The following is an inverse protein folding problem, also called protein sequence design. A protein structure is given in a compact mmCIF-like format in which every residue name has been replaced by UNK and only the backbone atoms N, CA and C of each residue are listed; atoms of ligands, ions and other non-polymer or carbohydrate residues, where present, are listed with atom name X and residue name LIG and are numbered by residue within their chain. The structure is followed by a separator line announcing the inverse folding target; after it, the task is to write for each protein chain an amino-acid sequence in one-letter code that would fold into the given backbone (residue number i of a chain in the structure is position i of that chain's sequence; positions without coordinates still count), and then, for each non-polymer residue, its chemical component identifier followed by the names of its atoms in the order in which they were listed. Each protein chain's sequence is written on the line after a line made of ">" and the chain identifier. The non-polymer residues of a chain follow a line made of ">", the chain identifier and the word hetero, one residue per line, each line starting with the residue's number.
data_IF_295360070592
#
_entry.id   IF_295360070592
#
_cell.length_a   1.000
_cell.length_b   1.000
_cell.length_c   1.000
_cell.angle_alpha   90.00
_cell.angle_beta   90.00
_cell.angle_gamma   90.00
#
_symmetry.space_group_name_H-M   'P 1'
#
loop_
_entity.id
_entity.type
_entity.pdbx_description
1 polymer ?
#
# COMPACT_ATOMS: atom_id res chain seq x y z
N UNK A 1 23.68 4.41 -4.63
CA UNK A 1 23.66 2.94 -5.71
C UNK A 1 22.50 2.89 -6.36
N UNK A 2 22.92 2.56 -7.72
CA UNK A 2 21.77 2.19 -9.09
C UNK A 2 20.56 1.38 -8.80
N UNK A 3 19.41 2.08 -8.41
CA UNK A 3 18.45 1.01 -7.95
C UNK A 3 17.99 0.23 -9.17
N UNK A 4 18.08 0.73 -10.67
CA UNK A 4 17.91 0.13 -11.85
C UNK A 4 18.38 -1.26 -11.66
N UNK A 5 19.79 -1.57 -11.18
CA UNK A 5 20.89 -2.30 -11.65
C UNK A 5 20.29 -3.50 -10.26
N UNK A 6 19.32 -3.25 -9.18
CA UNK A 6 19.08 -4.93 -8.89
C UNK A 6 17.79 -5.31 -9.32
N UNK A 7 17.54 -6.40 -8.93
CA UNK A 7 16.86 -7.05 -9.12
C UNK A 7 15.38 -7.14 -8.30
N UNK A 8 14.30 -7.68 -8.62
CA UNK A 8 13.08 -7.50 -8.34
C UNK A 8 12.83 -7.50 -6.60
N UNK A 9 13.95 -8.96 -6.58
CA UNK A 9 14.25 -9.59 -5.34
C UNK A 9 14.66 -8.78 -4.42
N UNK A 10 15.97 -8.24 -4.70
CA UNK A 10 17.11 -7.69 -4.46
C UNK A 10 15.89 -5.94 -3.76
N UNK A 11 15.23 -5.82 -4.63
CA UNK A 11 14.24 -4.53 -3.87
C UNK A 11 13.50 -5.01 -2.85
N UNK A 12 12.95 -6.17 -2.67
CA UNK A 12 11.93 -6.94 -2.30
C UNK A 12 12.92 -6.81 -0.37
N UNK A 13 14.05 -7.49 -0.95
CA UNK A 13 14.83 -8.02 0.59
C UNK A 13 15.25 -6.23 1.11
N UNK A 14 15.70 -5.19 0.41
CA UNK A 14 15.77 -3.71 0.86
C UNK A 14 15.04 -3.42 1.41
N UNK A 15 13.50 -3.75 0.67
CA UNK A 15 12.44 -2.66 1.58
C UNK A 15 12.60 -3.62 2.85
N UNK A 16 12.04 -5.08 2.77
CA UNK A 16 12.11 -5.81 4.24
C UNK A 16 12.62 -5.02 5.26
N UNK A 17 14.22 -5.11 4.66
CA UNK A 17 15.27 -4.37 5.89
C UNK A 17 14.59 -3.35 6.36
N UNK A 18 14.46 -2.87 5.60
CA UNK A 18 14.42 -1.13 5.63
C UNK A 18 12.75 -1.18 6.71
N UNK A 19 12.14 -1.82 6.50
CA UNK A 19 10.79 -2.02 7.83
C UNK A 19 11.49 -2.38 8.78
N UNK A 20 12.04 -3.80 8.98
CA UNK A 20 12.57 -4.12 9.87
C UNK A 20 13.44 -2.88 10.55
N UNK A 21 14.76 -2.19 10.16
CA UNK A 21 15.11 -1.09 10.94
C UNK A 21 14.46 -0.70 11.62
N UNK A 22 12.99 0.10 10.74
CA UNK A 22 12.34 0.93 11.72
C UNK A 22 11.95 0.27 12.62
N UNK A 23 10.98 -0.93 12.42
CA UNK A 23 10.75 -1.31 13.74
C UNK A 23 11.50 -1.81 14.73
N UNK A 24 12.88 -1.91 14.61
CA UNK A 24 13.84 -2.26 15.68
C UNK A 24 13.87 -0.94 16.57
N UNK A 25 14.15 0.30 15.43
CA UNK A 25 13.86 1.50 16.51
C UNK A 25 13.28 2.00 16.96
N UNK A 26 12.05 1.83 16.88
CA UNK A 26 10.67 1.65 17.96
C UNK A 26 10.75 0.94 18.94
N UNK A 27 11.92 -0.27 18.86
CA UNK A 27 11.47 -1.15 20.11
C UNK A 27 10.55 -2.03 19.93
N UNK A 28 9.66 -2.35 18.65
CA UNK A 28 8.74 -3.51 19.09
C UNK A 28 9.06 -4.34 18.42
N UNK A 29 7.87 -5.33 18.65
CA UNK A 29 8.28 -6.60 18.36
C UNK A 29 7.34 -7.24 16.97
N UNK A 30 7.71 -8.10 16.46
CA UNK A 30 6.92 -8.60 14.96
C UNK A 30 5.72 -8.86 15.62
N UNK A 31 5.03 -9.36 16.73
CA UNK A 31 4.24 -9.63 17.08
C UNK A 31 3.29 -8.10 17.52
N UNK A 32 3.85 -7.61 18.36
CA UNK A 32 3.70 -6.01 18.30
C UNK A 32 2.98 -5.38 16.77
N UNK A 33 3.80 -5.31 16.29
CA UNK A 33 3.77 -4.69 14.97
C UNK A 33 2.34 -5.29 14.14
N UNK A 34 1.82 -6.49 13.96
CA UNK A 34 1.12 -7.32 13.77
C UNK A 34 -0.23 -6.70 14.43
N UNK A 35 -0.28 -6.82 15.64
CA UNK A 35 -1.05 -6.41 15.93
C UNK A 35 -1.57 -5.31 15.58
N UNK A 36 -0.80 -4.16 15.74
CA UNK A 36 -0.95 -2.54 15.48
C UNK A 36 -1.15 -2.66 13.89
N UNK A 37 -1.11 -3.57 13.03
CA UNK A 37 -1.00 -3.33 11.59
C UNK A 37 -2.51 -3.96 11.26
N UNK A 38 -2.58 -5.21 11.70
CA UNK A 38 -4.08 -5.82 11.37
C UNK A 38 -3.38 -6.81 10.68
N UNK A 39 -1.91 -7.69 10.33
CA UNK A 39 -1.79 -8.32 9.93
C UNK A 39 -0.97 -9.70 10.89
N UNK A 40 -0.86 -10.32 10.51
CA UNK A 40 -0.54 -12.03 11.20
C UNK A 40 1.36 -11.61 11.23
N UNK A 41 1.73 -12.04 12.53
CA UNK A 41 3.37 -12.07 13.06
C UNK A 41 3.90 -13.02 11.44
N UNK A 42 3.13 -13.65 11.02
CA UNK A 42 3.94 -14.45 9.98
C UNK A 42 4.09 -13.64 8.53
N UNK A 43 2.90 -12.83 8.13
CA UNK A 43 3.04 -12.24 7.59
C UNK A 43 3.79 -10.70 7.67
N UNK A 44 4.35 -10.53 8.83
CA UNK A 44 5.61 -9.42 9.18
C UNK A 44 6.49 -10.03 8.83
N UNK A 45 6.78 -11.18 9.05
CA UNK A 45 7.87 -12.15 9.18
C UNK A 45 8.32 -12.37 7.67
N UNK A 46 7.63 -12.96 7.05
CA UNK A 46 7.53 -12.81 5.76
C UNK A 46 8.00 -11.11 4.78
N UNK A 47 7.11 -9.92 5.03
CA UNK A 47 8.04 -9.47 4.67
C UNK A 47 9.06 -8.73 4.77
N UNK A 48 9.51 -9.18 5.79
CA UNK A 48 11.26 -8.50 6.63
C UNK A 48 12.09 -8.92 6.29
N UNK A 49 11.84 -10.42 5.53
CA UNK A 49 12.62 -11.49 4.77
C UNK A 49 12.65 -11.22 3.65
N UNK A 50 11.99 -10.14 2.65
CA UNK A 50 12.51 -9.98 1.34
C UNK A 50 11.24 -11.00 0.62
N UNK A 51 10.29 -11.50 1.08
CA UNK A 51 9.31 -12.90 0.01
C UNK A 51 7.94 -11.18 0.04
N UNK A 52 7.49 -12.04 -0.97
CA UNK A 52 6.33 -11.12 -1.68
C UNK A 52 5.23 -11.17 -0.64
N UNK A 53 5.03 -9.52 -0.75
CA UNK A 53 3.86 -9.10 -0.25
C UNK A 53 2.62 -8.79 -1.01
N UNK A 54 1.80 -7.74 -0.33
CA UNK A 54 0.96 -7.03 -0.98
C UNK A 54 0.67 -5.69 -1.09
N UNK A 55 0.41 -5.30 -1.78
CA UNK A 55 0.53 -3.74 -1.79
C UNK A 55 0.14 -2.88 -0.87
N UNK A 56 -1.36 -3.83 -0.38
CA UNK A 56 -2.27 -3.43 1.00
C UNK A 56 -1.34 -3.24 2.12
N UNK A 57 -0.45 -4.44 2.45
CA UNK A 57 0.15 -4.92 3.17
C UNK A 57 1.22 -3.64 3.55
N UNK A 58 2.02 -3.32 2.09
CA UNK A 58 3.26 -1.98 2.33
C UNK A 58 2.45 -1.30 2.75
N UNK A 59 1.35 -0.98 2.63
CA UNK A 59 0.70 0.52 3.09
C UNK A 59 0.44 0.42 4.59
N UNK A 60 -0.53 -0.76 4.89
CA UNK A 60 -0.50 -1.04 6.54
C UNK A 60 0.79 -0.87 7.66
N UNK A 61 1.96 -2.17 7.29
CA UNK A 61 2.93 -1.82 8.01
C UNK A 61 3.78 -0.60 8.43
N UNK A 62 3.82 0.19 7.18
CA UNK A 62 4.64 1.49 7.24
C UNK A 62 3.40 2.61 8.17
N UNK A 63 1.90 2.51 7.91
CA UNK A 63 1.35 3.46 8.73
C UNK A 63 1.25 2.67 10.31
N UNK A 64 1.62 1.61 10.47
CA UNK A 64 1.09 0.87 11.71
C UNK A 64 2.69 1.63 12.63
N UNK A 65 3.98 2.03 11.86
CA UNK A 65 5.41 2.20 12.16
C UNK A 65 5.10 3.49 12.03
N UNK A 66 4.01 4.56 11.80
CA UNK A 66 3.97 5.74 11.64
C UNK A 66 5.27 6.41 10.63
N UNK A 67 5.86 5.65 9.56
CA UNK A 67 6.18 6.17 8.99
C UNK A 67 6.19 5.96 7.35
N UNK A 68 4.44 6.62 7.25
CA UNK A 68 3.72 6.51 5.68
C UNK A 68 4.69 7.21 4.93
N UNK A 69 5.76 8.08 5.00
CA UNK A 69 6.18 8.68 4.24
C UNK A 69 7.12 8.40 3.22
N UNK A 70 7.13 7.07 3.49
CA UNK A 70 8.29 6.28 2.85
C UNK A 70 7.66 6.40 1.70
N UNK A 71 5.89 6.38 1.59
CA UNK A 71 5.41 5.98 -0.14
C UNK A 71 5.21 7.70 -0.76
N UNK A 72 6.15 8.72 -0.29
CA UNK A 72 5.38 9.80 -0.29
C UNK A 72 5.29 9.92 -2.15
N UNK A 73 6.62 9.85 -1.78
CA UNK A 73 6.96 9.64 -3.65
C UNK A 73 5.77 9.26 -4.47
N UNK A 74 4.92 8.21 -3.78
CA UNK A 74 3.77 8.20 -5.25
C UNK A 74 2.55 9.08 -4.90
N UNK A 75 2.62 9.53 -3.27
CA UNK A 75 1.39 10.70 -3.65
C UNK A 75 1.84 12.07 -3.40
N UNK A 76 2.98 12.49 -3.43
CA UNK A 76 3.36 13.74 -3.12
C UNK A 76 3.00 15.02 -4.39
N UNK A 77 3.16 14.06 -5.44
CA UNK A 77 2.39 14.43 -6.67
C UNK A 77 0.86 15.71 -6.48
N UNK A 78 0.91 17.06 -6.72
CA UNK A 78 -0.29 18.04 -6.51
C UNK A 78 -1.30 17.51 -5.83
N UNK A 79 -1.92 17.76 -4.95
CA UNK A 79 -3.27 17.52 -4.77
C UNK A 79 -4.31 17.85 -5.61
N UNK A 80 -5.00 16.92 -6.33
CA UNK A 80 -5.84 17.14 -7.96
C UNK A 80 -6.52 17.85 -7.26
N UNK A 81 -6.86 19.41 -7.91
CA UNK A 81 -7.99 20.69 -7.65
C UNK A 81 -9.00 20.11 -7.59
N UNK A 82 -10.04 20.41 -7.32
CA UNK A 82 -12.01 20.31 -7.80
C UNK A 82 -11.88 20.45 -9.29
N UNK A 83 -10.88 21.34 -9.61
CA UNK A 83 -11.34 22.18 -11.35
C UNK A 83 -10.91 21.05 -12.14
N UNK A 84 -9.07 20.23 -11.61
CA UNK A 84 -8.64 19.80 -12.09
C UNK A 84 -9.28 18.35 -12.55
N UNK A 85 -9.89 18.01 -11.06
CA UNK A 85 -10.73 16.39 -11.02
C UNK A 85 -12.09 16.51 -12.08
N UNK A 86 -12.27 17.57 -12.51
CA UNK A 86 -14.03 18.03 -13.12
C UNK A 86 -13.34 17.77 -14.56
N UNK A 87 -12.11 18.45 -14.70
CA UNK A 87 -11.75 18.32 -16.41
C UNK A 87 -11.19 16.91 -16.78
N UNK A 88 -10.45 15.78 -16.04
CA UNK A 88 -10.29 14.71 -15.87
C UNK A 88 -11.72 14.47 -15.96
N UNK A 89 -12.96 14.54 -15.14
CA UNK A 89 -13.82 13.63 -15.13
C UNK A 89 -14.26 14.10 -16.70
N UNK A 90 -14.59 15.01 -17.31
CA UNK A 90 -14.37 15.38 -18.49
C UNK A 90 -14.17 14.69 -19.75
N UNK A 91 -13.09 14.31 -19.47
CA UNK A 91 -12.00 13.81 -20.81
C UNK A 91 -12.33 12.46 -20.81
N UNK A 92 -12.78 11.71 -19.15
CA UNK A 92 -12.63 10.70 -19.08
C UNK A 92 -14.00 10.31 -18.51
N UNK A 93 -15.05 9.99 -19.76
CA UNK A 93 -16.44 10.25 -18.81
C UNK A 93 -16.14 8.87 -18.30
N UNK A 94 -17.33 8.15 -17.19
CA UNK A 94 -17.23 6.69 -16.64
C UNK A 94 -18.24 6.74 -17.58
N UNK A 95 -17.53 5.23 -17.97
CA UNK A 95 -18.76 4.08 -18.51
C UNK A 95 -19.73 3.42 -17.62
N UNK A 96 -21.06 3.78 -17.92
CA UNK A 96 -21.91 3.41 -17.26
C UNK A 96 -22.13 1.82 -17.13
N UNK A 97 -22.02 1.82 -16.84
CA UNK A 97 -21.39 0.21 -16.80
C UNK A 97 -20.72 -0.08 -16.04
N UNK A 98 -20.61 -0.29 -16.62
CA UNK A 98 -19.26 -0.82 -15.49
C UNK A 98 -19.95 -1.16 -14.54
N UNK A 99 -19.84 -1.06 -14.25
CA UNK A 99 -19.83 -0.95 -13.65
C UNK A 99 -20.97 -0.88 -12.77
N UNK A 100 -21.91 -1.83 -12.96
CA UNK A 100 -22.27 -1.44 -12.93
C UNK A 100 -23.14 -1.96 -12.04
N UNK A 101 -22.92 -2.52 -12.01
CA UNK A 101 -23.16 -2.69 -11.45
C UNK A 101 -24.00 -2.53 -10.93
N UNK A 102 -23.80 -3.03 -10.49
CA UNK A 102 -23.83 -2.78 -10.36
C UNK A 102 -24.07 -3.27 -9.19
N UNK A 103 -24.37 -2.95 -9.28
CA UNK A 103 -23.91 -3.25 -8.25
C UNK A 103 -23.87 -3.26 -7.75
N UNK A 104 -23.97 -3.46 -7.37
CA UNK A 104 -22.89 -2.86 -7.13
C UNK A 104 -22.80 -3.31 -5.77
N UNK A 105 -23.04 -3.05 -6.10
CA UNK A 105 -23.18 -2.92 -5.72
C UNK A 105 -22.83 -2.67 -5.11
N UNK A 106 -22.80 -2.97 -4.69
CA UNK A 106 -22.51 -2.80 -4.36
C UNK A 106 -22.40 -2.90 -3.34
N UNK A 107 -21.93 -2.90 -3.53
CA UNK A 107 -21.77 -3.44 -3.61
C UNK A 107 -21.30 -3.08 -2.96
N UNK A 108 -20.94 -3.92 -2.95
CA UNK A 108 -19.78 -3.66 -3.13
C UNK A 108 -19.38 -3.66 -2.57
N UNK A 109 -19.36 -4.04 -2.51
CA UNK A 109 -19.08 -4.12 -2.99
C UNK A 109 -18.48 -3.53 -3.01
N UNK A 110 -18.22 -4.39 -2.46
CA UNK A 110 -17.52 -4.62 -3.01
C UNK A 110 -17.24 -4.71 -2.24
N UNK A 111 -17.52 -4.58 -2.31
CA UNK A 111 -17.31 -4.91 -2.44
C UNK A 111 -16.52 -5.08 -2.71
N UNK A 112 -16.06 -5.64 -2.69
CA UNK A 112 -15.18 -6.08 -2.75
C UNK A 112 -14.77 -6.23 -2.50
N UNK A 113 -15.34 -6.10 -1.61
CA UNK A 113 -15.33 -6.15 -1.67
C UNK A 113 -14.78 -5.83 -1.56
N UNK A 114 -14.95 -6.35 -0.90
CA UNK A 114 -14.98 -6.26 -1.01
C UNK A 114 -14.88 -6.49 -1.02
N UNK A 115 -15.17 -6.34 -1.16
CA UNK A 115 -15.05 -6.31 -0.99
C UNK A 115 -14.24 -6.19 -1.11
#
# INVERSE_FOLDING_TARGET
>A
MDIYALTDKAILVQIGLKLKEIRIEKNISQGELAKASGLSAFSISQMENGHNTSVLSLIMVPRALNKLEILDEIQKDKPISPIALSEYAKKHPKKKHAYKSKKVTETTDFNWDNE
#
